data_IF_144236556811
#
_entry.id   IF_144236556811
#
_cell.length_a   1.000
_cell.length_b   1.000
_cell.length_c   1.000
_cell.angle_alpha   90.00
_cell.angle_beta   90.00
_cell.angle_gamma   90.00
#
_symmetry.space_group_name_H-M   'P 1'
#
loop_
_entity.id
_entity.type
_entity.pdbx_description
1 polymer ?
#
# COMPACT_ATOMS: atom_id res chain seq x y z
N UNK A 1 2.34 20.65 2.93
CA UNK A 1 1.32 20.80 2.07
C UNK A 1 0.68 19.02 2.72
N UNK A 2 -0.54 18.72 2.98
CA UNK A 2 -1.19 17.64 3.34
C UNK A 2 -1.73 17.39 1.77
N UNK A 3 -0.64 16.15 1.04
CA UNK A 3 -1.09 15.63 -0.11
C UNK A 3 -2.40 14.57 0.35
N UNK A 4 -3.82 14.82 0.00
CA UNK A 4 -4.61 13.95 -0.42
C UNK A 4 -4.59 13.33 -1.43
N UNK A 5 -3.92 11.52 -0.41
CA UNK A 5 -4.44 10.53 -1.69
C UNK A 5 -6.18 10.20 -1.57
N UNK A 6 -6.87 10.29 -2.95
CA UNK A 6 -7.68 9.65 -3.19
C UNK A 6 -7.69 8.37 -4.44
N UNK A 7 -7.81 7.05 -3.59
CA UNK A 7 -7.87 6.16 -4.48
C UNK A 7 -9.06 5.65 -4.94
N UNK A 8 -8.45 5.56 -6.50
CA UNK A 8 -10.31 5.09 -7.47
C UNK A 8 -9.66 3.58 -7.96
N UNK A 9 -10.51 2.90 -8.32
CA UNK A 9 -10.52 1.24 -8.73
C UNK A 9 -11.44 1.37 -9.69
N UNK A 10 -10.68 1.66 -11.08
CA UNK A 10 -11.35 0.92 -11.85
C UNK A 10 -11.19 -0.41 -12.71
N UNK A 11 -12.10 -0.93 -13.25
CA UNK A 11 -11.86 -2.76 -14.03
C UNK A 11 -12.69 -2.65 -15.30
N UNK A 12 -12.13 -2.12 -15.82
CA UNK A 12 -12.44 -2.05 -17.88
C UNK A 12 -12.72 -3.31 -18.43
N UNK A 13 -13.69 -4.08 -18.04
CA UNK A 13 -13.43 -5.03 -19.06
C UNK A 13 -13.55 -6.64 -18.90
N UNK A 14 -14.42 -7.48 -18.23
CA UNK A 14 -14.28 -8.61 -18.20
C UNK A 14 -14.04 -9.27 -16.90
N UNK A 15 -13.87 -7.99 -16.05
CA UNK A 15 -13.58 -8.26 -14.43
C UNK A 15 -12.36 -8.85 -13.90
N UNK A 16 -11.42 -8.30 -14.75
CA UNK A 16 -10.10 -7.99 -14.23
C UNK A 16 -9.72 -6.87 -13.95
N UNK A 17 -9.31 -6.57 -12.55
CA UNK A 17 -8.53 -5.32 -12.18
C UNK A 17 -7.83 -4.70 -13.20
N UNK A 18 -7.60 -3.27 -13.74
CA UNK A 18 -6.55 -2.64 -14.76
C UNK A 18 -6.20 -1.89 -13.67
N UNK A 19 -6.69 -0.84 -13.14
CA UNK A 19 -5.93 0.00 -12.35
C UNK A 19 -6.21 0.37 -11.31
N UNK A 20 -5.00 0.76 -9.84
CA UNK A 20 -6.06 1.62 -9.06
C UNK A 20 -5.07 3.39 -9.05
N UNK A 21 -6.52 3.91 -9.24
CA UNK A 21 -5.99 5.46 -9.85
C UNK A 21 -5.42 6.39 -8.88
N UNK A 22 -4.47 6.94 -8.74
CA UNK A 22 -4.16 8.19 -7.43
C UNK A 22 -4.61 9.28 -8.10
N UNK A 23 -4.79 10.35 -7.69
CA UNK A 23 -5.29 11.48 -8.02
C UNK A 23 -4.22 12.49 -6.92
N UNK A 24 -3.47 13.46 -7.84
CA UNK A 24 -2.89 14.50 -7.14
C UNK A 24 -3.07 16.23 -8.01
N UNK A 25 -2.91 16.99 -6.89
CA UNK A 25 -2.86 18.22 -7.67
C UNK A 25 -1.22 18.60 -7.92
N UNK A 26 -1.06 19.04 -9.45
CA UNK A 26 0.18 19.72 -9.82
C UNK A 26 -0.27 20.68 -10.19
N UNK A 27 0.68 21.96 -9.98
CA UNK A 27 0.00 23.70 -10.29
C UNK A 27 -1.44 23.67 -10.63
N UNK A 28 -2.12 23.24 -9.38
CA UNK A 28 -3.41 23.50 -9.86
C UNK A 28 -4.02 22.77 -10.56
N UNK A 29 -3.43 21.81 -11.13
CA UNK A 29 -4.60 20.83 -11.74
C UNK A 29 -4.49 19.63 -11.02
N UNK A 30 -5.63 19.31 -11.35
CA UNK A 30 -5.86 17.28 -10.79
C UNK A 30 -5.64 16.53 -12.01
N UNK A 31 -4.51 15.72 -11.76
CA UNK A 31 -3.98 14.45 -12.66
C UNK A 31 -4.39 13.16 -12.38
N UNK A 32 -5.14 12.18 -12.52
CA UNK A 32 -5.13 11.12 -12.24
C UNK A 32 -4.31 10.10 -12.80
N UNK A 33 -3.50 9.39 -12.61
CA UNK A 33 -2.16 8.32 -12.84
C UNK A 33 -2.49 6.77 -12.04
N UNK A 34 -2.39 6.04 -12.59
CA UNK A 34 -2.05 4.81 -12.51
C UNK A 34 -0.92 4.25 -11.63
N UNK A 35 -1.34 3.73 -10.12
CA UNK A 35 -0.42 3.27 -9.27
C UNK A 35 0.02 2.01 -9.67
N UNK A 36 1.65 1.14 -9.38
CA UNK A 36 1.74 0.31 -9.69
C UNK A 36 1.36 -0.44 -8.85
N UNK A 37 1.08 -1.98 -9.01
CA UNK A 37 0.82 -2.77 -7.66
C UNK A 37 1.01 -4.10 -8.10
N UNK A 38 1.26 -5.20 -7.01
CA UNK A 38 1.18 -6.08 -7.36
C UNK A 38 0.16 -7.28 -6.15
N UNK A 39 -0.61 -7.96 -6.59
CA UNK A 39 -2.09 -8.81 -6.15
C UNK A 39 -0.95 -9.72 -5.36
N UNK A 40 -1.81 -9.50 -3.83
CA UNK A 40 -1.35 -10.45 -3.15
C UNK A 40 -2.47 -11.18 -2.37
N UNK A 41 -3.11 -12.50 -2.96
CA UNK A 41 -3.80 -12.83 -2.45
C UNK A 41 -5.33 -12.24 -3.12
N UNK A 42 -6.65 -12.45 -2.84
CA UNK A 42 -7.31 -12.58 -3.61
C UNK A 42 -8.38 -10.91 -3.66
N UNK A 43 -8.01 -10.02 -2.78
CA UNK A 43 -8.37 -8.66 -2.58
C UNK A 43 -7.33 -7.96 -2.28
N UNK A 44 -6.43 -8.22 -1.51
CA UNK A 44 -5.09 -7.23 -1.32
C UNK A 44 -4.32 -7.36 -2.72
N UNK A 45 -3.76 -6.16 -2.37
CA UNK A 45 -2.49 -6.03 -3.06
C UNK A 45 -1.36 -5.16 -2.32
N UNK A 46 0.02 -5.02 -3.16
CA UNK A 46 1.35 -4.01 -2.91
C UNK A 46 1.30 -2.97 -3.66
N UNK A 47 1.90 -1.93 -3.14
CA UNK A 47 2.52 -0.93 -4.14
C UNK A 47 3.27 -0.17 -3.44
N UNK A 48 4.30 0.17 -3.93
CA UNK A 48 5.41 1.28 -3.63
C UNK A 48 4.49 2.53 -3.19
N UNK A 49 5.30 3.56 -2.69
CA UNK A 49 4.52 4.96 -2.23
C UNK A 49 4.63 5.85 -3.55
N UNK A 50 4.03 6.40 -4.27
CA UNK A 50 3.96 7.23 -5.46
C UNK A 50 3.85 8.66 -4.58
N UNK A 51 4.77 9.06 -4.66
CA UNK A 51 4.78 11.26 -4.07
C UNK A 51 4.86 12.04 -5.16
N UNK A 52 3.96 13.18 -4.93
CA UNK A 52 4.54 14.50 -5.87
C UNK A 52 5.94 14.75 -5.24
N UNK A 53 6.62 15.26 -6.24
CA UNK A 53 8.47 15.45 -6.27
C UNK A 53 8.35 16.93 -7.35
N UNK A 54 8.13 17.95 -6.47
CA UNK A 54 8.01 19.52 -7.50
C UNK A 54 7.07 19.11 -8.46
N UNK A 55 7.71 19.18 -10.18
CA UNK A 55 6.73 18.93 -11.48
C UNK A 55 6.53 17.37 -11.67
N UNK A 56 7.19 16.72 -11.01
CA UNK A 56 7.05 15.38 -11.17
C UNK A 56 6.53 14.39 -10.07
N UNK A 57 5.73 13.05 -10.68
CA UNK A 57 5.82 11.91 -9.39
C UNK A 57 7.29 11.31 -9.35
N UNK A 58 7.53 10.88 -8.13
CA UNK A 58 8.36 9.84 -7.66
C UNK A 58 7.72 8.60 -7.76
N UNK A 59 8.63 7.36 -8.14
CA UNK A 59 7.78 6.47 -7.85
C UNK A 59 9.42 5.75 -6.09
N UNK A 60 8.71 5.67 -5.07
CA UNK A 60 9.55 4.86 -4.29
C UNK A 60 9.50 3.46 -3.93
N UNK A 61 10.97 2.69 -4.15
CA UNK A 61 11.03 1.34 -3.97
C UNK A 61 11.28 0.59 -2.47
N UNK A 62 12.15 2.10 -2.07
CA UNK A 62 12.15 1.77 -0.88
C UNK A 62 11.09 2.20 0.50
N UNK A 63 9.99 2.37 -0.25
CA UNK A 63 8.52 2.09 0.68
C UNK A 63 7.41 1.42 0.16
N UNK A 64 6.99 0.72 0.68
CA UNK A 64 5.89 -0.43 -0.17
C UNK A 64 4.37 -0.33 1.01
N UNK A 65 3.59 -0.66 1.01
CA UNK A 65 2.04 -0.38 1.73
C UNK A 65 1.11 -1.66 0.94
N UNK A 66 0.38 -2.26 2.12
CA UNK A 66 -0.40 -3.12 1.86
C UNK A 66 -1.81 -2.11 1.87
N UNK A 67 -2.65 -2.74 0.61
CA UNK A 67 -3.97 -2.41 0.58
C UNK A 67 -5.11 -3.33 0.06
N UNK A 68 -6.15 -2.99 -0.31
CA UNK A 68 -7.37 -3.40 -0.23
C UNK A 68 -8.07 -2.38 -1.36
N UNK A 69 -8.37 -3.78 -2.70
CA UNK A 69 -8.81 -3.00 -4.15
C UNK A 69 -10.26 -2.12 -3.53
N UNK A 70 -10.96 -2.94 -3.11
CA UNK A 70 -12.57 -2.64 -2.93
C UNK A 70 -12.97 -2.41 -1.39
N UNK A 71 -13.50 -1.59 -0.67
CA UNK A 71 -13.53 -0.39 -1.44
C UNK A 71 -11.89 0.09 -1.19
N UNK A 72 -10.97 0.72 -2.22
CA UNK A 72 -9.37 1.01 -1.74
C UNK A 72 -9.36 1.54 -0.55
N UNK A 73 -8.33 0.75 -0.11
CA UNK A 73 -8.36 0.99 1.59
C UNK A 73 -6.67 0.83 2.27
N UNK A 74 -5.63 1.38 2.66
CA UNK A 74 -4.30 0.95 2.96
C UNK A 74 -4.14 0.75 4.38
N UNK A 75 -2.87 -0.48 4.50
CA UNK A 75 -2.56 0.04 6.39
C UNK A 75 -2.09 1.12 6.08
N UNK A 76 -1.85 1.88 7.37
CA UNK A 76 -1.80 2.75 7.71
C UNK A 76 -0.18 2.75 8.31
N UNK A 77 1.04 1.71 7.30
CA UNK A 77 2.32 1.50 7.85
C UNK A 77 2.70 1.29 5.93
N UNK A 78 3.69 2.24 6.08
CA UNK A 78 5.05 1.85 4.86
C UNK A 78 6.23 0.83 5.48
N UNK A 79 6.49 -0.21 4.80
CA UNK A 79 7.97 -0.88 4.99
C UNK A 79 8.87 -0.99 4.06
N UNK A 80 9.68 -1.30 4.35
CA UNK A 80 10.90 -1.06 3.45
C UNK A 80 11.56 -1.59 2.23
N UNK A 81 10.13 -2.52 2.24
CA UNK A 81 10.77 -3.86 1.03
C UNK A 81 9.44 -4.19 0.83
N UNK A 82 9.40 -4.56 -0.88
CA UNK A 82 8.59 -5.69 -1.36
C UNK A 82 7.91 -6.72 -0.91
N UNK A 83 9.18 -7.91 -0.34
CA UNK A 83 9.34 -8.79 0.54
C UNK A 83 8.90 -8.91 1.56
N UNK A 84 8.90 -7.57 2.45
CA UNK A 84 7.97 -7.62 3.71
C UNK A 84 6.90 -7.11 3.68
N UNK A 85 6.53 -6.27 2.66
CA UNK A 85 4.90 -5.84 1.85
C UNK A 85 3.90 -7.26 2.00
N UNK A 86 4.48 -8.35 1.18
CA UNK A 86 3.93 -9.69 0.65
C UNK A 86 3.81 -10.29 2.09
N UNK A 87 4.93 -10.29 3.30
CA UNK A 87 4.70 -11.26 4.00
C UNK A 87 3.15 -10.46 4.91
N UNK A 88 3.11 -9.03 5.07
CA UNK A 88 2.58 -8.45 5.79
C UNK A 88 1.01 -8.61 5.36
N UNK A 89 0.84 -8.58 3.82
CA UNK A 89 -0.38 -8.83 3.54
C UNK A 89 -0.80 -10.49 3.55
N UNK A 90 -0.18 -11.30 3.70
CA UNK A 90 -0.39 -12.44 3.82
C UNK A 90 -0.71 -12.61 5.57
N UNK A 91 -0.13 -12.16 5.84
CA UNK A 91 -0.54 -12.38 7.97
C UNK A 91 -1.59 -11.81 7.63
N UNK A 92 -1.60 -10.79 7.27
CA UNK A 92 -3.29 -9.58 7.18
C UNK A 92 -4.53 -10.57 7.10
N UNK A 93 -4.01 -11.02 5.46
CA UNK A 93 -5.45 -11.74 4.92
C UNK A 93 -5.41 -13.35 5.99
N UNK A 94 -4.28 -14.08 6.65
CA UNK A 94 -4.76 -15.23 7.25
C UNK A 94 -4.74 -14.63 8.58
N UNK A 95 -5.02 -13.49 9.13
CA UNK A 95 -5.59 -13.38 10.68
C UNK A 95 -6.74 -13.14 11.15
N UNK A 96 -7.70 -13.99 11.58
CA UNK A 96 -8.69 -13.73 11.74
C UNK A 96 -9.54 -12.29 12.70
N UNK A 97 -8.56 -12.11 13.90
CA UNK A 97 -8.86 -11.55 14.34
C UNK A 97 -8.57 -9.55 14.17
N UNK A 98 -8.17 -9.48 12.80
CA UNK A 98 -7.98 -8.32 11.88
C UNK A 98 -8.76 -8.11 10.69
N UNK A 99 -9.63 -7.05 9.86
CA UNK A 99 -9.52 -7.02 8.98
C UNK A 99 -9.93 -5.69 8.53
N UNK A 100 -10.57 -5.44 7.38
CA UNK A 100 -10.50 -4.24 6.73
C UNK A 100 -11.69 -2.94 7.34
N UNK A 101 -13.04 -3.80 7.78
CA UNK A 101 -13.85 -3.58 8.79
C UNK A 101 -13.62 -2.88 9.97
N UNK A 102 -12.59 -3.67 10.63
CA UNK A 102 -12.36 -2.97 11.74
C UNK A 102 -11.91 -1.37 11.87
N UNK A 103 -11.71 -0.54 13.39
CA UNK A 103 -11.50 0.51 13.19
C UNK A 103 -10.17 1.13 12.65
N UNK A 104 -9.79 2.16 12.18
CA UNK A 104 -8.56 3.04 11.64
C UNK A 104 -7.42 2.41 13.39
N UNK A 105 -7.80 2.80 14.02
CA UNK A 105 -7.05 2.40 15.06
C UNK A 105 -6.50 0.71 15.71
N UNK A 106 -7.54 0.35 15.36
CA UNK A 106 -7.09 -1.30 15.31
C UNK A 106 -6.43 -1.59 14.13
N UNK A 107 -6.49 -1.16 12.62
CA UNK A 107 -5.72 -1.41 11.73
C UNK A 107 -4.42 -0.94 11.97
N UNK A 108 -4.15 0.17 12.38
CA UNK A 108 -2.88 1.17 12.55
C UNK A 108 -2.32 0.23 13.96
N UNK A 109 -2.93 -0.55 15.16
CA UNK A 109 -2.35 -0.40 16.06
C UNK A 109 -1.80 -2.39 15.88
N UNK A 110 -2.70 -2.81 14.67
CA UNK A 110 -2.43 -4.19 14.19
C UNK A 110 -0.86 -4.04 13.62
N UNK A 111 -0.79 -3.15 12.54
CA UNK A 111 -0.02 -2.56 11.56
C UNK A 111 1.01 -2.59 12.18
N UNK A 112 1.56 -1.68 13.01
CA UNK A 112 2.60 -0.97 13.93
C UNK A 112 3.24 -2.30 14.44
N UNK A 113 2.29 -2.99 15.51
CA UNK A 113 2.83 -4.20 16.27
C UNK A 113 3.40 -5.21 15.21
N UNK A 114 2.83 -5.30 14.16
CA UNK A 114 3.20 -6.45 13.11
C UNK A 114 4.44 -5.84 12.74
N UNK A 115 4.72 -4.65 12.35
CA UNK A 115 5.94 -3.70 11.50
C UNK A 115 7.24 -4.11 12.40
N UNK A 116 6.51 -3.93 14.00
CA UNK A 116 8.22 -4.00 15.12
C UNK A 116 8.40 -5.38 15.22
N UNK A 117 7.31 -6.34 14.92
CA UNK A 117 8.01 -7.73 14.98
C UNK A 117 8.70 -8.34 13.77
N UNK A 118 8.60 -7.65 12.98
CA UNK A 118 9.25 -8.58 11.70
C UNK A 118 9.99 -7.24 10.84
N UNK A 119 10.73 -6.15 11.30
CA UNK A 119 11.54 -5.21 11.17
C UNK A 119 12.96 -5.65 11.33
N UNK A 120 12.95 -5.96 12.55
CA UNK A 120 14.82 -6.54 12.62
C UNK A 120 14.91 -7.41 12.06
N UNK A 121 13.90 -8.61 11.65
CA UNK A 121 14.37 -9.74 10.69
C UNK A 121 15.24 -9.54 9.31
N UNK A 122 14.23 -8.37 8.85
CA UNK A 122 14.60 -7.61 7.40
C UNK A 122 15.77 -6.60 7.50
N UNK A 123 15.97 -6.68 8.44
CA UNK A 123 17.34 -5.24 8.88
C UNK A 123 18.40 -6.78 8.88
N UNK A 124 18.23 -7.45 9.67
CA UNK A 124 19.25 -8.57 10.03
C UNK A 124 19.74 -9.20 8.52
N UNK A 125 18.77 -9.33 7.75
CA UNK A 125 19.19 -10.31 6.51
C UNK A 125 19.25 -9.17 5.09
N UNK A 126 19.20 -7.80 5.18
CA UNK A 126 19.79 -7.28 4.79
C UNK A 126 21.65 -7.09 5.05
N UNK A 127 21.08 -6.86 6.18
CA UNK A 127 23.07 -6.69 6.83
C UNK A 127 24.18 -7.96 6.77
N UNK A 128 23.28 -8.99 6.10
CA UNK A 128 24.25 -10.40 5.65
C UNK A 128 24.09 -10.77 4.26
N UNK A 129 23.49 -9.87 3.22
CA UNK A 129 23.53 -9.76 2.13
C UNK A 129 24.69 -9.19 1.34
#
# INVERSE_FOLDING_TARGET
MSTYQQLTTVAPDHGRLVYIGMRFEINGVMWEVPRPFLTVGDNLVISPLVEPHESSLRVRLDRWQVLRLFPPLGLPVWVPSQALAARMARDFEHDPAISFQHSPDALEGWALRWYERNSDAEAAARASA
#
